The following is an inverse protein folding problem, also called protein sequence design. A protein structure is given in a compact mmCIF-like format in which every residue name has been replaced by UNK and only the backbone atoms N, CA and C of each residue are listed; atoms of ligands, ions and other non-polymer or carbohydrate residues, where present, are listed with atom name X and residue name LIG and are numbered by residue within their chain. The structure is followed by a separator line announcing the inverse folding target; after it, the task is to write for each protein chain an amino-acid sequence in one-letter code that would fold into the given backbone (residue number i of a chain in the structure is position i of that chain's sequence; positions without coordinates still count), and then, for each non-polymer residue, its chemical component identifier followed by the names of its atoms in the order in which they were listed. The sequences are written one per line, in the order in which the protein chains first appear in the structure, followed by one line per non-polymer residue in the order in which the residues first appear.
data_IF_371553635840
#
_entry.id   IF_371553635840
#
_cell.length_a   1.000
_cell.length_b   1.000
_cell.length_c   1.000
_cell.angle_alpha   90.00
_cell.angle_beta   90.00
_cell.angle_gamma   90.00
#
_symmetry.space_group_name_H-M   'P 1'
#
loop_
_entity.id
_entity.type
_entity.pdbx_description
1 polymer ?
#
# COMPACT_ATOMS: atom_id res chain seq x y z
N UNK A 1 16.90 -1.89 -9.22
CA UNK A 1 16.36 -3.26 -8.76
C UNK A 1 15.20 -3.12 -8.09
N UNK A 2 14.39 -3.78 -8.72
CA UNK A 2 12.80 -4.37 -8.75
C UNK A 2 13.01 -3.72 -6.87
N UNK A 3 11.28 -2.73 -6.55
CA UNK A 3 11.28 -2.81 -5.31
C UNK A 3 9.68 -2.83 -5.25
N UNK A 4 9.77 -3.05 -3.54
CA UNK A 4 8.02 -3.68 -3.14
C UNK A 4 7.34 -2.73 -2.23
N UNK A 5 6.59 -1.88 -2.39
CA UNK A 5 5.48 -1.49 -1.30
C UNK A 5 4.39 -2.78 -0.72
N UNK A 6 5.05 -3.13 0.57
CA UNK A 6 4.20 -4.16 1.28
C UNK A 6 3.28 -3.54 2.24
N UNK A 7 1.93 -3.42 2.21
CA UNK A 7 0.63 -3.45 3.30
C UNK A 7 0.10 -4.43 3.79
N UNK A 8 0.49 -4.14 5.38
CA UNK A 8 -0.46 -4.90 6.15
C UNK A 8 -1.39 -4.45 6.88
N UNK A 9 -2.96 -5.43 6.64
CA UNK A 9 -3.33 -4.62 7.51
C UNK A 9 -3.95 -5.35 8.44
N UNK A 10 -3.97 -5.19 9.83
CA UNK A 10 -4.83 -5.39 11.01
C UNK A 10 -5.96 -5.48 11.33
N UNK A 11 -6.79 -4.11 11.23
CA UNK A 11 -8.07 -3.31 10.83
C UNK A 11 -8.84 -2.76 10.27
N UNK A 12 -9.68 -2.36 10.51
CA UNK A 12 -10.46 -1.37 9.49
C UNK A 12 -10.96 -0.24 10.74
N UNK A 13 -10.57 0.79 11.39
CA UNK A 13 -11.35 1.64 12.41
C UNK A 13 -12.49 2.21 12.47
N UNK A 14 -11.99 2.88 10.97
CA UNK A 14 -13.23 4.01 10.46
C UNK A 14 -13.41 3.78 8.88
N UNK A 15 -14.21 2.94 8.66
CA UNK A 15 -15.17 2.96 7.24
C UNK A 15 -15.46 3.72 6.49
N UNK A 16 -15.86 4.81 6.79
CA UNK A 16 -15.81 5.69 6.20
C UNK A 16 -14.70 6.77 5.40
N UNK A 17 -13.62 6.64 6.51
CA UNK A 17 -12.70 7.70 6.21
C UNK A 17 -11.62 6.48 5.26
N UNK A 18 -11.63 4.91 5.05
CA UNK A 18 -11.12 4.16 4.07
C UNK A 18 -12.37 4.50 2.92
N UNK A 19 -13.30 4.19 2.40
CA UNK A 19 -13.70 5.00 1.41
C UNK A 19 -13.30 6.42 1.03
N UNK A 20 -13.14 7.39 2.02
CA UNK A 20 -12.46 8.64 0.93
C UNK A 20 -10.70 8.20 0.61
N UNK A 21 -10.18 7.13 1.13
CA UNK A 21 -8.99 6.36 1.03
C UNK A 21 -8.69 5.42 -0.37
N UNK A 22 -9.93 4.91 -0.95
CA UNK A 22 -10.48 4.16 -2.13
C UNK A 22 -10.40 5.19 -3.17
N UNK A 23 -11.08 6.07 -2.70
CA UNK A 23 -11.29 7.05 -3.79
C UNK A 23 -10.31 7.76 -4.72
N UNK A 24 -9.11 8.05 -3.37
CA UNK A 24 -7.82 9.19 -3.69
C UNK A 24 -7.06 8.37 -4.11
N UNK A 25 -6.57 6.98 -3.23
CA UNK A 25 -5.68 6.52 -4.05
C UNK A 25 -5.24 6.07 -4.96
N UNK A 26 -6.05 5.81 -6.02
CA UNK A 26 -5.84 5.64 -7.52
C UNK A 26 -5.43 6.76 -8.43
N UNK A 27 -5.93 8.13 -7.59
CA UNK A 27 -5.08 9.02 -8.24
C UNK A 27 -3.86 9.22 -8.48
N UNK A 28 -3.12 8.89 -7.49
CA UNK A 28 -1.84 8.91 -7.20
C UNK A 28 -0.78 7.92 -8.15
N UNK A 29 -1.62 7.25 -8.51
CA UNK A 29 -1.20 5.98 -10.08
C UNK A 29 -0.95 6.64 -11.36
N UNK A 30 -1.81 7.57 -11.57
CA UNK A 30 -1.46 7.50 -12.74
C UNK A 30 0.19 8.43 -13.31
N UNK A 31 0.35 8.24 -14.24
CA UNK A 31 1.66 8.48 -14.39
C UNK A 31 2.78 8.02 -14.22
N UNK A 32 2.69 6.98 -12.93
CA UNK A 32 3.73 6.12 -12.39
C UNK A 32 3.53 4.84 -13.08
N UNK A 33 4.81 4.27 -12.72
CA UNK A 33 5.28 3.10 -13.41
C UNK A 33 5.13 1.85 -11.90
N UNK A 34 4.14 1.62 -12.06
CA UNK A 34 3.96 0.39 -10.40
C UNK A 34 2.99 -0.55 -11.15
N UNK A 35 3.04 -1.79 -10.25
CA UNK A 35 2.38 -2.98 -10.69
C UNK A 35 1.64 -3.66 -9.07
N UNK A 36 0.42 -3.92 -9.08
CA UNK A 36 -0.29 -4.70 -8.70
C UNK A 36 0.33 -5.94 -8.68
N UNK A 37 0.83 -6.70 -7.56
CA UNK A 37 1.10 -7.90 -7.55
C UNK A 37 -0.13 -8.48 -6.68
N UNK A 38 -0.71 -8.35 -5.75
CA UNK A 38 -1.58 -8.64 -5.04
C UNK A 38 -2.40 -7.31 -4.13
N UNK A 39 -3.44 -7.99 -4.01
CA UNK A 39 -4.60 -6.35 -3.41
C UNK A 39 -5.53 -6.97 -3.37
N UNK A 40 -5.62 -7.28 -1.75
CA UNK A 40 -6.77 -7.77 -0.86
C UNK A 40 -7.04 -9.43 -1.12
N UNK A 41 -6.30 -10.02 -1.89
CA UNK A 41 -6.83 -11.38 -1.83
C UNK A 41 -6.98 -11.83 -1.09
N UNK A 42 -7.52 -13.17 -0.66
CA UNK A 42 -7.64 -13.76 0.42
C UNK A 42 -6.44 -14.30 1.19
N UNK A 43 -5.73 -14.46 2.43
CA UNK A 43 -4.68 -14.14 3.05
C UNK A 43 -4.99 -15.35 4.06
N UNK A 44 -4.20 -16.59 4.03
CA UNK A 44 -3.69 -17.23 5.29
C UNK A 44 -2.79 -17.04 6.17
N UNK A 45 -3.07 -16.66 7.56
CA UNK A 45 -2.15 -16.58 8.37
C UNK A 45 -1.18 -18.06 8.89
N UNK A 46 -0.09 -17.83 8.69
CA UNK A 46 0.41 -19.18 8.76
C UNK A 46 1.23 -18.84 10.55
N UNK A 47 1.68 -18.06 10.78
CA UNK A 47 2.22 -17.40 12.30
C UNK A 47 1.52 -16.11 12.48
N UNK A 48 2.14 -15.78 14.15
CA UNK A 48 1.56 -14.35 14.58
C UNK A 48 0.31 -14.11 14.45
N UNK A 49 0.19 -12.67 14.98
CA UNK A 49 -1.20 -12.04 14.47
C UNK A 49 -2.05 -12.49 12.80
N UNK A 50 -3.48 -12.62 13.27
CA UNK A 50 -4.25 -12.62 11.84
C UNK A 50 -3.88 -11.24 11.32
N UNK A 51 -4.06 -11.27 9.94
CA UNK A 51 -3.45 -10.49 9.12
C UNK A 51 -5.34 -10.34 8.41
N UNK A 52 -5.55 -9.29 8.22
CA UNK A 52 -7.31 -9.00 7.66
C UNK A 52 -6.55 -8.85 6.40
N UNK A 53 -5.58 -8.29 5.73
CA UNK A 53 -5.61 -7.35 4.16
C UNK A 53 -4.15 -7.75 3.99
N UNK A 54 -3.61 -7.89 2.65
CA UNK A 54 -2.46 -7.55 2.09
C UNK A 54 -2.42 -6.38 0.42
N UNK A 55 -1.48 -6.29 0.95
CA UNK A 55 -1.16 -5.78 -0.72
C UNK A 55 0.36 -5.45 -1.23
N UNK A 56 0.82 -6.12 -2.29
CA UNK A 56 1.69 -5.65 -2.73
C UNK A 56 2.22 -5.26 -4.18
N UNK A 57 2.76 -4.24 -4.05
CA UNK A 57 2.69 -3.21 -5.24
C UNK A 57 4.18 -3.46 -6.07
N UNK A 58 4.25 -3.71 -6.82
CA UNK A 58 5.72 -3.58 -7.23
C UNK A 58 6.49 -2.48 -8.44
N UNK A 59 7.85 -1.49 -7.92
CA UNK A 59 8.02 -0.64 -8.48
C UNK A 59 9.32 -0.80 -9.28
N UNK A 60 10.00 -0.10 -10.02
CA UNK A 60 11.31 -0.21 -10.76
C UNK A 60 12.83 -0.30 -10.27
N UNK A 61 12.17 0.63 -9.06
CA UNK A 61 13.22 1.01 -7.88
C UNK A 61 12.30 1.48 -6.75
N UNK A 62 13.38 1.60 -5.74
CA UNK A 62 13.36 2.12 -4.32
C UNK A 62 12.68 3.91 -4.42
N UNK A 63 13.31 4.24 -5.75
CA UNK A 63 13.53 5.73 -5.41
C UNK A 63 11.68 5.94 -5.99
N UNK A 64 11.76 5.26 -7.11
CA UNK A 64 10.41 5.51 -7.61
C UNK A 64 9.32 4.92 -6.40
N UNK A 65 9.50 3.94 -5.19
CA UNK A 65 8.56 3.70 -4.56
C UNK A 65 7.97 5.04 -3.69
N UNK A 66 9.36 6.03 -3.23
CA UNK A 66 9.41 6.84 -2.74
C UNK A 66 8.61 8.13 -3.66
N UNK A 67 8.86 8.03 -4.75
CA UNK A 67 8.40 9.49 -5.12
C UNK A 67 6.83 9.21 -5.26
N UNK A 68 6.16 7.73 -5.15
CA UNK A 68 4.69 7.35 -4.94
C UNK A 68 4.23 7.97 -3.87
N UNK A 69 4.89 7.33 -3.18
CA UNK A 69 4.68 7.49 -1.02
C UNK A 69 4.28 9.26 -1.29
N UNK A 70 5.54 10.14 -1.29
CA UNK A 70 5.67 11.02 -1.45
C UNK A 70 5.10 12.05 -1.86
N UNK A 71 4.56 11.90 -2.84
CA UNK A 71 3.23 12.59 -4.01
C UNK A 71 2.02 13.16 -3.46
N UNK A 72 1.99 14.48 -3.53
CA UNK A 72 0.80 15.46 -3.13
C UNK A 72 -0.62 14.42 -3.55
N UNK A 73 -0.61 13.52 -4.09
CA UNK A 73 -1.63 12.61 -4.64
C UNK A 73 -1.79 11.55 -3.54
N UNK A 74 -1.00 11.37 -3.35
CA UNK A 74 -0.69 10.07 -2.26
C UNK A 74 -0.87 10.45 -1.29
N UNK A 75 -0.28 11.31 -0.70
CA UNK A 75 -0.27 11.79 0.54
C UNK A 75 -2.00 12.74 0.92
N UNK A 76 -2.52 12.90 0.23
CA UNK A 76 -3.87 13.61 0.39
C UNK A 76 -4.47 12.31 0.40
N UNK A 77 -4.36 11.29 0.01
CA UNK A 77 -4.75 10.04 0.46
C UNK A 77 -4.59 9.58 1.63
N UNK A 78 -3.51 9.30 2.06
CA UNK A 78 -2.54 8.71 3.07
C UNK A 78 -3.29 9.32 4.75
N UNK A 79 -3.76 10.81 4.33
CA UNK A 79 -4.19 10.98 5.94
C UNK A 79 -5.57 9.90 6.60
N UNK A 80 -6.48 9.85 5.00
CA UNK A 80 -7.53 9.28 5.19
C UNK A 80 -7.62 7.96 5.82
N UNK A 81 -6.23 7.13 5.12
CA UNK A 81 -6.01 6.08 5.82
C UNK A 81 -5.51 5.70 7.37
N UNK A 82 -4.66 6.58 7.43
CA UNK A 82 -3.99 6.74 8.51
C UNK A 82 -4.92 7.08 9.88
N UNK A 83 -5.98 7.47 9.55
CA UNK A 83 -6.97 7.73 10.77
C UNK A 83 -8.51 6.27 10.43
N UNK A 84 -8.50 5.87 9.31
CA UNK A 84 -9.57 4.76 9.05
C UNK A 84 -9.04 2.80 8.98
N UNK A 85 -7.70 3.26 9.17
CA UNK A 85 -7.68 1.45 9.60
C UNK A 85 -5.51 1.75 10.12
N UNK A 86 -5.44 0.49 10.90
CA UNK A 86 -4.12 0.13 11.99
C UNK A 86 -3.47 -0.78 10.59
N UNK A 87 -2.91 -0.14 9.83
CA UNK A 87 -1.74 -0.78 8.88
C UNK A 87 -0.28 -0.72 8.96
N UNK A 88 0.39 -1.68 8.27
CA UNK A 88 2.09 -1.63 8.60
C UNK A 88 2.15 -1.15 6.85
N UNK A 89 3.23 -0.29 6.96
CA UNK A 89 3.35 -0.11 5.20
C UNK A 89 5.02 0.15 5.15
N UNK A 90 5.68 -0.65 4.16
CA UNK A 90 7.28 -0.91 4.50
C UNK A 90 7.49 -1.02 3.05
N UNK A 91 8.61 -0.36 2.45
CA UNK A 91 9.26 -0.80 1.28
C UNK A 91 10.85 -2.08 1.37
N UNK A 92 10.63 -2.79 0.33
CA UNK A 92 11.37 -4.00 0.23
C UNK A 92 11.68 -3.92 -1.02
N UNK A 93 13.69 -3.71 -1.00
CA UNK A 93 14.14 -4.23 -2.30
C UNK A 93 13.69 -5.31 -2.84
N UNK A 94 14.01 -5.50 -3.75
CA UNK A 94 13.74 -6.95 -4.38
C UNK A 94 15.45 -7.53 -4.72
N UNK A 95 15.37 -8.87 -5.15
CA UNK A 95 16.68 -9.86 -5.74
C UNK A 95 17.06 -8.95 -6.63
N UNK A 96 18.32 -8.43 -6.29
CA UNK A 96 19.18 -8.50 -8.17
C UNK A 96 18.91 -9.33 -9.17
N UNK A 97 18.85 -8.97 -10.52
CA UNK A 97 17.88 -9.67 -11.25
C UNK A 97 18.31 -9.51 -12.48
#
# INVERSE_FOLDING_TARGET
MTAYVVFVRNEVTDAEEMKQYQAKAPLAREGRTLKPLAFYGAVETLEGQAVEGAVILEFPDVAEAHAWYDSPAYQDALQHRLKGADDRVFVIEGLPG
#
